data_IF_575385491656
#
_entry.id   IF_575385491656
#
_cell.length_a   1.000
_cell.length_b   1.000
_cell.length_c   1.000
_cell.angle_alpha   90.00
_cell.angle_beta   90.00
_cell.angle_gamma   90.00
#
_symmetry.space_group_name_H-M   'P 1'
#
loop_
_entity.id
_entity.type
_entity.pdbx_description
1 polymer ?
#
# COMPACT_ATOMS: atom_id res chain seq x y z
N UNK A 1 -47.23 -30.24 -1.27
CA UNK A 1 -46.70 -29.04 -0.57
C UNK A 1 -46.75 -27.75 -1.82
N UNK A 2 -47.66 -26.97 -1.56
CA UNK A 2 -48.22 -26.00 -2.20
C UNK A 2 -46.92 -24.79 -2.71
N UNK A 3 -46.52 -24.61 -3.13
CA UNK A 3 -45.46 -23.01 -3.09
C UNK A 3 -46.47 -21.28 -3.33
N UNK A 4 -46.76 -21.13 -2.06
CA UNK A 4 -47.42 -19.79 -2.52
C UNK A 4 -46.80 -18.90 -3.00
N UNK A 5 -47.47 -17.59 -4.38
CA UNK A 5 -47.04 -16.54 -5.23
C UNK A 5 -47.29 -15.60 -3.89
N UNK A 6 -45.59 -15.19 -3.90
CA UNK A 6 -45.33 -13.46 -3.52
C UNK A 6 -45.81 -12.77 -4.14
N UNK A 7 -46.82 -11.49 -3.78
CA UNK A 7 -47.30 -11.11 -4.22
C UNK A 7 -46.34 -9.39 -4.16
N UNK A 8 -45.99 -9.23 -5.59
CA UNK A 8 -44.93 -7.76 -6.13
C UNK A 8 -46.18 -6.77 -5.62
N UNK A 9 -45.42 -5.83 -4.36
CA UNK A 9 -45.64 -4.92 -4.25
C UNK A 9 -45.01 -3.73 -4.91
N UNK A 10 -45.33 -3.03 -5.96
CA UNK A 10 -44.84 -2.07 -6.77
C UNK A 10 -44.62 -0.88 -5.37
N UNK A 11 -43.33 -0.85 -5.25
CA UNK A 11 -42.77 0.58 -4.53
C UNK A 11 -42.21 0.94 -5.55
N UNK A 12 -42.65 2.63 -6.04
CA UNK A 12 -41.81 3.31 -6.52
C UNK A 12 -40.79 3.74 -5.92
N UNK A 13 -39.56 3.21 -6.05
CA UNK A 13 -38.19 3.97 -6.03
C UNK A 13 -37.58 4.91 -6.61
N UNK A 14 -38.03 6.12 -6.40
CA UNK A 14 -37.65 7.31 -6.93
C UNK A 14 -35.62 7.31 -6.77
N UNK A 15 -35.38 6.86 -7.85
CA UNK A 15 -33.74 6.62 -7.94
C UNK A 15 -33.46 8.21 -7.73
N UNK A 16 -32.66 8.53 -6.91
CA UNK A 16 -31.59 9.82 -6.61
C UNK A 16 -30.25 9.07 -7.40
N UNK A 17 -30.20 9.29 -8.69
CA UNK A 17 -28.58 8.80 -8.70
C UNK A 17 -27.54 9.40 -8.03
N UNK A 18 -27.27 8.99 -7.06
CA UNK A 18 -26.10 9.49 -6.86
C UNK A 18 -24.30 9.03 -7.54
N UNK A 19 -24.22 9.86 -8.33
CA UNK A 19 -22.97 9.83 -9.64
C UNK A 19 -22.26 9.97 -8.54
N UNK A 20 -21.50 8.23 -7.59
CA UNK A 20 -20.82 8.19 -7.16
C UNK A 20 -19.48 8.35 -8.56
N UNK A 21 -18.57 10.01 -8.62
CA UNK A 21 -17.70 10.29 -9.23
C UNK A 21 -16.52 8.82 -8.19
N UNK A 22 -16.06 8.13 -8.56
CA UNK A 22 -14.83 7.10 -7.71
C UNK A 22 -13.90 7.97 -8.50
N UNK A 23 -13.43 9.16 -7.72
CA UNK A 23 -11.75 9.62 -7.83
C UNK A 23 -10.97 8.85 -7.17
N UNK A 24 -10.52 7.41 -8.44
CA UNK A 24 -9.63 6.86 -8.06
C UNK A 24 -8.39 7.48 -8.42
N UNK A 25 -7.79 8.77 -7.40
CA UNK A 25 -6.39 9.30 -7.20
C UNK A 25 -6.33 7.73 -7.68
N UNK A 26 -5.17 7.08 -8.57
CA UNK A 26 -4.24 6.28 -9.11
C UNK A 26 -3.31 6.78 -8.39
N UNK A 27 -2.79 6.48 -7.26
CA UNK A 27 -1.15 6.67 -6.78
C UNK A 27 -0.57 6.13 -7.26
N UNK A 28 -0.71 5.19 -8.65
CA UNK A 28 0.77 4.28 -9.07
C UNK A 28 0.70 5.51 -10.47
N UNK A 29 0.35 6.57 -10.56
CA UNK A 29 0.93 7.35 -11.82
C UNK A 29 2.05 8.15 -11.42
N UNK A 30 2.79 9.00 -10.39
CA UNK A 30 3.23 10.22 -9.93
C UNK A 30 4.69 9.66 -9.18
N UNK A 31 4.91 8.23 -9.30
CA UNK A 31 6.36 8.00 -8.93
C UNK A 31 7.47 7.59 -9.50
N UNK A 32 7.78 8.39 -10.90
CA UNK A 32 9.06 8.08 -11.43
C UNK A 32 10.08 9.51 -11.69
N UNK A 33 10.93 9.25 -11.13
CA UNK A 33 12.15 10.05 -12.43
C UNK A 33 11.78 9.33 -13.02
N UNK A 34 12.19 10.47 -14.29
CA UNK A 34 12.37 9.94 -15.72
C UNK A 34 13.77 8.83 -15.57
N UNK A 35 13.39 7.53 -15.46
CA UNK A 35 15.43 6.85 -15.60
C UNK A 35 15.53 7.15 -17.13
N UNK A 36 17.14 7.49 -17.03
CA UNK A 36 17.33 7.49 -18.68
C UNK A 36 18.22 6.25 -18.42
N UNK A 37 17.87 5.28 -19.57
CA UNK A 37 19.16 4.06 -19.64
C UNK A 37 20.05 4.54 -20.25
N UNK A 38 20.41 5.68 -20.54
CA UNK A 38 21.64 5.77 -21.50
C UNK A 38 22.84 6.36 -20.27
N UNK A 39 22.47 6.78 -19.08
CA UNK A 39 23.38 7.11 -18.23
C UNK A 39 23.67 6.13 -17.16
N UNK A 40 23.48 4.50 -17.35
CA UNK A 40 24.10 3.47 -16.50
C UNK A 40 24.05 2.56 -17.49
N UNK A 41 25.82 2.60 -18.83
CA UNK A 41 26.08 1.39 -18.90
C UNK A 41 26.46 0.72 -18.18
N UNK A 42 26.82 -0.63 -18.68
CA UNK A 42 27.59 -1.28 -17.99
C UNK A 42 29.41 -0.93 -17.87
N UNK A 43 29.71 -0.15 -18.87
CA UNK A 43 31.29 0.08 -18.74
C UNK A 43 31.16 1.09 -17.78
N UNK A 44 30.28 2.30 -18.11
CA UNK A 44 30.39 3.49 -16.84
C UNK A 44 30.26 2.64 -15.44
N UNK A 45 29.47 1.77 -15.24
CA UNK A 45 29.28 1.12 -14.08
C UNK A 45 30.77 0.57 -13.35
N UNK A 46 31.41 -0.06 -14.59
CA UNK A 46 32.51 -0.94 -13.80
C UNK A 46 32.27 -2.41 -13.75
N UNK A 47 30.55 -2.85 -14.06
CA UNK A 47 30.27 -4.24 -13.88
C UNK A 47 30.68 -5.19 -15.12
N UNK A 48 30.24 -6.70 -14.88
CA UNK A 48 30.22 -7.51 -15.98
C UNK A 48 29.08 -8.13 -15.71
N UNK A 49 27.94 -7.90 -17.12
CA UNK A 49 26.68 -8.54 -17.18
C UNK A 49 26.67 -9.41 -18.15
N UNK A 50 26.28 -10.79 -17.67
CA UNK A 50 26.24 -11.99 -19.09
C UNK A 50 25.57 -11.20 -20.18
N UNK A 51 25.92 -11.39 -21.53
CA UNK A 51 24.93 -11.09 -22.59
C UNK A 51 25.18 -9.38 -22.64
N UNK A 52 25.97 -8.34 -22.22
CA UNK A 52 25.72 -6.73 -22.87
C UNK A 52 27.63 -6.36 -22.90
N UNK A 53 27.26 -5.70 -23.86
CA UNK A 53 28.97 -4.69 -23.48
C UNK A 53 28.43 -3.58 -22.85
N UNK A 54 30.32 -3.09 -22.82
CA UNK A 54 30.23 -1.78 -22.46
C UNK A 54 29.42 -0.67 -22.36
N UNK A 55 29.02 -0.47 -23.95
CA UNK A 55 27.89 0.45 -23.75
C UNK A 55 26.64 0.08 -23.73
N UNK A 56 26.25 -0.51 -23.74
CA UNK A 56 24.87 -1.46 -23.39
C UNK A 56 24.52 -0.84 -22.18
N UNK A 57 23.08 -0.47 -22.31
CA UNK A 57 22.42 0.41 -21.02
C UNK A 57 22.05 -0.83 -19.92
N UNK A 58 22.63 -0.90 -18.90
CA UNK A 58 22.31 -2.12 -17.44
C UNK A 58 20.76 -2.04 -18.00
N UNK A 59 19.90 -1.24 -17.99
CA UNK A 59 18.24 -1.42 -17.89
C UNK A 59 17.67 -0.66 -19.06
N UNK A 60 16.66 -1.43 -19.53
CA UNK A 60 15.90 -0.55 -20.03
C UNK A 60 14.43 0.12 -18.94
N UNK A 61 13.88 1.36 -19.61
CA UNK A 61 13.00 1.81 -18.97
C UNK A 61 11.79 1.06 -18.16
N UNK A 62 11.14 0.05 -18.83
CA UNK A 62 10.39 -1.33 -18.50
C UNK A 62 10.83 -1.71 -17.33
N UNK A 63 12.20 -2.33 -17.55
CA UNK A 63 12.87 -3.33 -16.66
C UNK A 63 13.34 -2.12 -15.37
N UNK A 64 13.56 -0.99 -15.51
CA UNK A 64 13.55 -0.12 -14.11
C UNK A 64 12.49 0.03 -13.58
N UNK A 65 11.27 0.22 -14.16
CA UNK A 65 10.02 0.04 -13.27
C UNK A 65 9.50 -1.46 -13.22
N UNK A 66 9.52 -2.64 -13.75
CA UNK A 66 9.53 -3.69 -12.96
C UNK A 66 10.11 -3.97 -12.05
N UNK A 67 11.79 -3.38 -12.01
CA UNK A 67 12.26 -4.16 -11.23
C UNK A 67 12.49 -2.77 -9.65
N UNK A 68 11.68 -2.11 -9.90
CA UNK A 68 11.65 -0.91 -8.63
C UNK A 68 10.23 -1.90 -7.84
N UNK A 69 8.86 -2.04 -8.89
CA UNK A 69 7.77 -2.39 -8.19
C UNK A 69 7.93 -3.78 -7.36
N UNK A 70 8.85 -4.64 -8.10
CA UNK A 70 9.34 -5.95 -7.11
C UNK A 70 10.16 -5.42 -5.75
N UNK A 71 10.85 -4.64 -6.29
CA UNK A 71 11.78 -3.95 -5.08
C UNK A 71 11.17 -3.46 -3.89
N UNK A 72 10.06 -2.87 -4.23
CA UNK A 72 9.10 -1.42 -2.93
C UNK A 72 8.25 -2.89 -2.49
N UNK A 73 7.72 -3.71 -3.37
CA UNK A 73 6.71 -4.73 -2.59
C UNK A 73 7.54 -5.97 -2.11
N UNK A 74 8.44 -6.46 -2.02
CA UNK A 74 9.41 -7.77 -1.74
C UNK A 74 10.35 -7.07 -0.61
N UNK A 75 11.19 -6.75 -1.18
CA UNK A 75 12.75 -6.02 -0.72
C UNK A 75 12.82 -4.59 0.25
N UNK A 76 12.11 -4.00 -0.23
CA UNK A 76 12.02 -2.53 0.67
C UNK A 76 11.99 -2.20 2.30
N UNK A 77 10.88 -3.45 2.21
CA UNK A 77 10.58 -3.47 3.81
C UNK A 77 12.14 -4.00 5.01
N UNK A 78 12.54 -4.96 4.43
CA UNK A 78 14.08 -5.10 5.19
C UNK A 78 15.34 -4.46 4.43
N UNK A 79 15.50 -4.02 3.42
CA UNK A 79 16.63 -3.33 2.79
C UNK A 79 16.75 -1.58 3.06
N UNK A 80 15.01 -1.02 2.98
CA UNK A 80 14.76 0.36 2.82
C UNK A 80 14.79 0.41 1.81
N UNK A 81 13.97 1.56 1.23
CA UNK A 81 13.46 2.18 0.36
C UNK A 81 14.45 2.68 -0.57
N UNK A 82 15.25 3.14 0.19
CA UNK A 82 16.83 4.22 -0.35
C UNK A 82 17.81 3.12 -0.23
N UNK A 83 17.98 2.05 0.07
CA UNK A 83 18.47 0.96 0.31
C UNK A 83 19.91 0.88 1.04
N UNK A 84 19.36 1.35 2.29
CA UNK A 84 20.50 1.87 3.10
C UNK A 84 20.30 1.13 4.52
N UNK A 85 19.22 -0.27 4.10
CA UNK A 85 19.32 -1.17 5.57
C UNK A 85 18.43 -0.79 6.15
N UNK A 86 17.82 -2.16 6.86
CA UNK A 86 16.75 -2.10 8.04
C UNK A 86 17.04 -3.00 9.24
N UNK A 87 16.27 -3.98 8.37
CA UNK A 87 16.64 -5.52 9.26
C UNK A 87 17.79 -6.39 8.19
N UNK A 88 17.95 -6.01 7.30
CA UNK A 88 18.52 -6.31 6.63
C UNK A 88 19.72 -5.60 5.75
N UNK A 89 20.98 -6.00 5.23
CA UNK A 89 21.98 -5.07 5.33
C UNK A 89 21.55 -3.91 4.10
N UNK A 90 22.62 -3.34 4.26
CA UNK A 90 22.78 -2.15 2.57
C UNK A 90 22.75 -2.92 1.38
N UNK A 91 22.04 -2.42 0.52
CA UNK A 91 22.32 -2.23 -0.60
C UNK A 91 22.40 -1.68 -1.71
N UNK A 92 23.17 -0.48 -1.31
CA UNK A 92 23.89 0.47 -2.05
C UNK A 92 24.90 0.44 -3.03
N UNK A 93 24.70 1.30 -4.32
CA UNK A 93 25.58 0.79 -5.09
C UNK A 93 27.19 0.93 -4.98
N UNK A 94 27.69 1.26 -3.76
CA UNK A 94 29.01 1.57 -3.94
C UNK A 94 29.36 -0.17 -3.20
N UNK A 95 28.34 -1.24 -2.89
CA UNK A 95 28.71 -2.33 -2.08
C UNK A 95 28.25 -3.05 -3.33
N UNK A 96 26.99 -3.35 -3.91
CA UNK A 96 26.24 -3.92 -4.99
C UNK A 96 27.62 -4.34 -6.36
N UNK A 97 28.09 -2.90 -6.69
CA UNK A 97 28.90 -3.30 -7.50
C UNK A 97 30.12 -4.03 -7.18
N UNK A 98 31.08 -3.88 -6.26
CA UNK A 98 31.60 -4.48 -5.72
C UNK A 98 31.55 -6.44 -5.69
N UNK A 99 30.31 -6.44 -5.34
CA UNK A 99 29.75 -7.63 -5.00
C UNK A 99 29.67 -8.28 -6.73
N UNK A 100 29.26 -7.65 -7.37
CA UNK A 100 29.38 -7.78 -8.94
C UNK A 100 28.04 -8.66 -9.50
N UNK A 101 27.39 -9.09 -10.14
CA UNK A 101 26.00 -9.23 -10.80
C UNK A 101 26.38 -10.72 -10.63
N UNK A 102 27.04 -11.51 -10.77
CA UNK A 102 26.57 -13.16 -10.42
C UNK A 102 26.23 -13.04 -9.14
N UNK A 103 27.30 -12.66 -8.36
CA UNK A 103 26.75 -12.69 -6.72
C UNK A 103 25.57 -12.22 -6.63
N UNK A 104 24.96 -11.36 -6.97
CA UNK A 104 23.83 -10.46 -6.16
C UNK A 104 22.79 -11.92 -6.88
N UNK A 105 22.75 -12.27 -8.64
CA UNK A 105 21.87 -13.21 -9.02
C UNK A 105 22.39 -14.47 -8.44
N UNK A 106 23.03 -14.93 -7.81
CA UNK A 106 23.26 -16.26 -6.32
C UNK A 106 22.61 -16.22 -5.42
N UNK A 107 22.62 -14.92 -4.81
CA UNK A 107 22.11 -14.41 -3.48
C UNK A 107 20.82 -14.30 -4.22
N UNK A 108 20.22 -13.79 -4.87
CA UNK A 108 18.94 -13.48 -4.94
C UNK A 108 18.08 -15.19 -5.14
N UNK A 109 18.58 -16.08 -5.48
CA UNK A 109 18.12 -17.48 -5.84
C UNK A 109 18.37 -18.08 -4.53
N UNK A 110 19.07 -17.91 -3.50
CA UNK A 110 19.33 -19.19 -3.15
C UNK A 110 19.28 -18.28 -1.72
N UNK A 111 18.80 -17.11 -1.35
CA UNK A 111 18.93 -16.84 0.19
C UNK A 111 19.90 -16.77 1.04
N UNK A 112 19.83 -16.19 2.06
CA UNK A 112 20.89 -17.41 3.21
C UNK A 112 20.49 -17.38 4.76
N UNK A 113 20.84 -18.31 5.23
CA UNK A 113 20.34 -18.61 6.31
C UNK A 113 20.32 -17.43 7.93
N UNK A 114 20.89 -16.51 7.68
CA UNK A 114 20.73 -15.74 8.32
C UNK A 114 19.54 -14.72 8.16
N UNK A 115 18.41 -14.91 7.09
CA UNK A 115 17.18 -14.32 7.01
C UNK A 115 17.06 -13.57 6.13
N UNK A 116 17.35 -13.65 4.83
CA UNK A 116 16.95 -13.30 4.03
C UNK A 116 16.88 -14.49 2.59
N UNK A 117 15.10 -14.67 2.42
CA UNK A 117 14.69 -15.56 1.82
C UNK A 117 15.03 -15.87 0.27
N UNK A 118 15.19 -17.00 -0.07
CA UNK A 118 15.66 -17.86 -1.15
C UNK A 118 14.59 -17.84 -2.47
N UNK A 119 14.66 -16.47 -3.07
CA UNK A 119 13.42 -15.99 -4.22
C UNK A 119 13.34 -17.21 -4.97
N UNK A 120 14.21 -17.55 -5.70
CA UNK A 120 14.74 -18.35 -6.58
C UNK A 120 14.49 -19.86 -6.47
N UNK A 121 14.83 -20.08 -5.57
CA UNK A 121 14.16 -22.02 -4.89
C UNK A 121 12.82 -22.36 -4.43
N UNK A 122 12.27 -20.79 -3.80
CA UNK A 122 10.83 -21.62 -3.46
C UNK A 122 10.43 -20.85 -5.21
N UNK A 123 10.68 -20.51 -5.65
CA UNK A 123 9.69 -20.66 -6.93
C UNK A 123 8.78 -18.87 -6.83
N UNK A 124 9.12 -18.59 -5.97
CA UNK A 124 8.37 -17.23 -5.71
C UNK A 124 8.86 -16.12 -7.21
N UNK A 125 9.72 -16.25 -7.26
CA UNK A 125 10.68 -15.31 -8.31
C UNK A 125 11.17 -16.28 -9.60
N UNK A 126 10.61 -15.30 -11.01
CA UNK A 126 11.36 -16.05 -12.14
C UNK A 126 12.89 -15.69 -12.61
N UNK A 127 13.53 -16.67 -13.18
CA UNK A 127 14.95 -16.48 -13.46
C UNK A 127 14.84 -15.38 -14.09
N UNK A 128 13.94 -14.56 -14.72
CA UNK A 128 14.16 -13.49 -14.82
C UNK A 128 13.81 -12.13 -14.82
N UNK A 129 13.06 -12.46 -13.69
CA UNK A 129 13.12 -12.10 -12.14
C UNK A 129 14.19 -11.40 -11.40
N UNK A 130 15.03 -12.75 -11.63
CA UNK A 130 16.10 -12.74 -10.18
C UNK A 130 17.44 -11.87 -11.08
N UNK A 131 17.23 -12.20 -12.65
CA UNK A 131 18.44 -11.47 -13.20
C UNK A 131 18.36 -10.18 -13.30
N UNK A 132 17.21 -9.34 -13.55
CA UNK A 132 16.16 -8.19 -13.47
C UNK A 132 16.77 -7.23 -11.78
N UNK A 133 16.41 -8.02 -11.10
CA UNK A 133 16.85 -7.35 -10.17
C UNK A 133 18.09 -7.60 -9.42
N UNK A 134 19.14 -8.41 -10.16
CA UNK A 134 20.35 -8.18 -9.92
C UNK A 134 20.93 -7.09 -10.70
N UNK A 135 20.37 -7.16 -11.53
CA UNK A 135 20.60 -5.65 -12.48
C UNK A 135 20.15 -4.38 -11.63
N UNK A 136 18.84 -4.22 -11.59
CA UNK A 136 18.14 -3.56 -10.61
C UNK A 136 19.06 -3.24 -9.39
N UNK A 137 19.68 -3.72 -8.82
CA UNK A 137 20.72 -3.37 -7.35
C UNK A 137 22.07 -2.92 -8.11
N UNK A 138 22.42 -2.93 -9.43
CA UNK A 138 23.60 -1.94 -9.77
C UNK A 138 23.28 -0.64 -9.96
N UNK A 139 22.28 -0.63 -10.38
CA UNK A 139 21.48 1.08 -10.42
C UNK A 139 21.08 1.78 -9.60
N UNK A 140 21.58 3.30 -8.92
CA UNK A 140 21.32 4.03 -8.20
C UNK A 140 19.86 4.19 -8.17
N UNK A 141 19.37 4.09 -6.56
CA UNK A 141 17.66 3.66 -6.38
C UNK A 141 17.22 4.89 -7.23
N UNK A 142 15.47 5.36 -6.95
CA UNK A 142 14.81 5.91 -7.37
C UNK A 142 14.94 7.08 -6.50
N UNK A 143 14.74 8.23 -6.21
CA UNK A 143 14.04 8.68 -4.81
C UNK A 143 12.37 9.13 -4.74
N UNK A 144 12.06 8.55 -3.56
CA UNK A 144 10.40 8.72 -3.84
C UNK A 144 9.92 9.71 -3.55
N UNK A 145 9.10 10.60 -3.82
CA UNK A 145 8.50 12.15 -3.81
C UNK A 145 8.59 12.22 -2.22
N UNK A 146 8.16 13.56 -1.84
CA UNK A 146 8.47 13.90 -0.77
C UNK A 146 6.51 14.10 -0.66
N UNK A 147 6.11 14.36 0.66
CA UNK A 147 4.67 14.44 1.08
C UNK A 147 4.68 15.13 1.91
N UNK A 148 4.51 16.74 1.78
CA UNK A 148 4.68 17.92 2.92
C UNK A 148 3.09 18.43 3.21
N UNK A 149 3.40 19.90 3.52
CA UNK A 149 1.89 20.34 3.81
C UNK A 149 0.93 20.64 2.68
N UNK A 150 1.54 21.53 1.61
CA UNK A 150 0.92 21.21 0.67
C UNK A 150 0.10 19.99 -0.54
N UNK A 151 0.79 18.89 -0.25
CA UNK A 151 0.04 17.72 -0.26
C UNK A 151 -0.90 16.99 0.63
N UNK A 152 -0.72 17.34 1.94
CA UNK A 152 -1.63 17.16 3.09
C UNK A 152 -2.33 17.71 3.07
N UNK A 153 -2.93 19.47 2.87
CA UNK A 153 -3.81 19.98 2.84
C UNK A 153 -4.76 19.48 1.47
N UNK A 154 -4.18 19.46 0.10
CA UNK A 154 -4.92 19.07 -0.81
C UNK A 154 -5.22 17.46 -0.71
N UNK A 155 -5.01 16.29 0.02
CA UNK A 155 -5.32 15.21 0.49
C UNK A 155 -6.95 15.73 1.26
N UNK A 156 -6.73 16.97 2.42
CA UNK A 156 -7.73 17.50 3.72
C UNK A 156 -8.98 17.26 3.23
N UNK A 157 -10.11 16.66 3.35
CA UNK A 157 -11.25 16.70 3.38
C UNK A 157 -11.93 16.85 4.14
N UNK A 158 -12.68 17.92 4.41
CA UNK A 158 -13.29 18.24 5.61
C UNK A 158 -15.27 17.88 5.65
N UNK A 159 -15.59 16.53 5.70
CA UNK A 159 -16.98 16.18 5.57
C UNK A 159 -18.34 16.77 6.44
N UNK A 160 -18.07 17.25 7.66
CA UNK A 160 -18.91 17.75 8.91
C UNK A 160 -17.94 18.60 9.91
N UNK A 161 -18.07 19.62 9.28
CA UNK A 161 -17.92 20.58 10.25
C UNK A 161 -18.24 20.58 12.11
N UNK A 162 -17.03 20.73 13.13
CA UNK A 162 -17.59 20.44 14.11
C UNK A 162 -18.68 20.79 14.79
N UNK A 163 -18.84 22.28 14.31
CA UNK A 163 -20.06 23.19 14.64
C UNK A 163 -21.32 22.47 14.60
N UNK A 164 -21.14 21.67 13.15
CA UNK A 164 -22.57 21.01 12.87
C UNK A 164 -22.89 19.53 13.34
N UNK A 165 -22.02 19.08 14.14
CA UNK A 165 -21.85 17.11 14.65
C UNK A 165 -22.71 17.59 15.57
N UNK A 166 -23.38 16.29 16.30
CA UNK A 166 -24.16 16.17 17.28
C UNK A 166 -23.65 16.79 18.84
N UNK A 167 -24.46 16.99 19.45
CA UNK A 167 -23.99 17.94 20.80
C UNK A 167 -24.07 16.82 22.17
N UNK A 168 -24.61 16.10 21.57
CA UNK A 168 -24.90 14.36 22.41
C UNK A 168 -25.04 12.96 21.79
N UNK A 169 -24.80 11.93 21.98
CA UNK A 169 -24.89 10.33 21.01
C UNK A 169 -25.86 10.69 20.85
N UNK A 170 -26.66 10.33 19.43
CA UNK A 170 -28.22 9.87 19.07
C UNK A 170 -28.29 8.84 18.40
N UNK A 171 -27.02 7.92 18.62
CA UNK A 171 -27.07 6.16 18.18
C UNK A 171 -28.02 5.13 19.84
N UNK A 172 -27.97 4.36 19.75
CA UNK A 172 -27.98 3.26 20.59
C UNK A 172 -26.72 2.44 21.15
N UNK A 173 -25.60 2.29 20.09
CA UNK A 173 -24.51 1.94 20.69
C UNK A 173 -23.83 2.00 21.66
N UNK A 174 -23.35 1.01 22.60
CA UNK A 174 -22.56 0.88 23.35
C UNK A 174 -21.24 1.12 23.25
N UNK A 175 -20.70 1.90 23.28
CA UNK A 175 -19.42 2.38 22.59
C UNK A 175 -18.16 2.09 23.34
N UNK A 176 -18.60 1.99 24.37
CA UNK A 176 -17.37 1.43 25.77
C UNK A 176 -17.10 0.07 25.31
N UNK A 177 -18.01 -0.91 24.96
CA UNK A 177 -17.96 -2.55 24.51
C UNK A 177 -18.30 -2.51 22.88
N UNK A 178 -17.50 -1.46 22.34
CA UNK A 178 -17.92 -1.70 20.62
C UNK A 178 -16.42 -1.89 20.69
N UNK A 179 -16.28 -2.86 19.16
CA UNK A 179 -15.06 -3.33 18.20
C UNK A 179 -14.68 -2.59 16.96
N UNK A 180 -13.89 -2.10 16.56
CA UNK A 180 -14.07 -1.56 15.80
C UNK A 180 -12.99 -2.63 14.88
N UNK A 181 -13.27 -3.41 13.86
CA UNK A 181 -12.34 -4.74 13.49
C UNK A 181 -11.66 -4.09 11.47
N UNK A 182 -10.79 -4.46 11.23
CA UNK A 182 -10.63 -4.38 10.57
C UNK A 182 -10.78 -5.53 9.28
N UNK A 183 -11.41 -4.95 8.32
CA UNK A 183 -11.77 -6.09 7.22
C UNK A 183 -10.48 -5.33 5.96
N UNK A 184 -9.27 -6.22 6.36
CA UNK A 184 -8.16 -5.19 5.48
C UNK A 184 -8.39 -5.33 4.26
N UNK A 185 -8.32 -6.37 3.25
CA UNK A 185 -8.47 -5.97 1.82
C UNK A 185 -9.72 -5.77 1.06
N UNK A 186 -10.29 -5.26 1.74
CA UNK A 186 -11.89 -4.53 1.29
C UNK A 186 -11.83 -2.69 1.53
N UNK A 187 -10.26 -2.43 2.60
CA UNK A 187 -10.05 -1.29 3.16
C UNK A 187 -10.97 -0.48 4.06
N UNK A 188 -11.69 -1.61 4.73
CA UNK A 188 -12.99 -1.06 5.50
C UNK A 188 -12.99 -1.42 6.88
N UNK A 189 -13.59 -0.74 7.96
CA UNK A 189 -13.67 -1.43 9.35
C UNK A 189 -15.08 -1.94 9.72
N UNK A 190 -15.09 -2.32 10.24
CA UNK A 190 -16.31 -2.90 10.69
C UNK A 190 -16.38 -2.92 12.38
N UNK A 191 -17.90 -2.01 12.88
CA UNK A 191 -18.27 -1.85 13.98
C UNK A 191 -19.03 -2.56 14.53
N UNK A 192 -18.62 -3.62 15.53
CA UNK A 192 -19.33 -4.71 16.15
C UNK A 192 -19.38 -5.06 17.58
N UNK A 193 -21.30 -5.12 17.96
CA UNK A 193 -21.63 -5.06 19.38
C UNK A 193 -20.38 -6.09 20.22
N UNK A 194 -19.78 -5.78 21.02
CA UNK A 194 -19.07 -7.34 21.74
C UNK A 194 -20.22 -8.04 22.81
N UNK A 195 -21.35 -6.87 23.02
CA UNK A 195 -22.27 -8.21 23.82
C UNK A 195 -23.25 -8.92 22.52
N UNK A 196 -23.63 -8.33 21.76
CA UNK A 196 -24.57 -9.00 20.81
C UNK A 196 -23.75 -9.78 19.33
N UNK A 197 -22.56 -9.74 18.99
CA UNK A 197 -21.64 -9.77 17.79
C UNK A 197 -22.82 -9.33 17.09
N UNK A 198 -23.36 -8.56 17.32
CA UNK A 198 -23.94 -7.74 15.43
C UNK A 198 -23.16 -6.71 14.80
N UNK A 199 -23.17 -6.35 13.94
CA UNK A 199 -22.76 -5.87 13.16
C UNK A 199 -23.44 -4.38 12.59
N UNK A 200 -22.67 -3.41 14.11
CA UNK A 200 -23.76 -2.15 13.75
C UNK A 200 -23.14 -0.85 12.73
N UNK A 201 -22.14 -1.01 11.99
CA UNK A 201 -21.92 -0.52 10.79
C UNK A 201 -20.55 -1.41 10.00
N UNK A 202 -20.68 -0.56 8.69
CA UNK A 202 -19.48 -1.51 8.21
C UNK A 202 -18.71 0.08 7.13
N UNK A 203 -17.70 0.70 7.35
CA UNK A 203 -17.57 1.97 7.31
C UNK A 203 -16.02 1.64 6.13
N UNK A 204 -16.29 2.54 4.68
CA UNK A 204 -15.29 2.46 3.98
C UNK A 204 -13.88 3.75 4.43
N UNK A 205 -12.96 2.91 3.85
CA UNK A 205 -11.61 3.79 4.28
C UNK A 205 -11.02 4.21 3.37
N UNK A 206 -11.36 3.55 1.94
CA UNK A 206 -10.91 3.63 0.99
C UNK A 206 -8.96 2.79 0.64
N UNK A 207 -8.74 2.23 1.76
CA UNK A 207 -7.43 1.15 1.94
C UNK A 207 -6.90 0.62 2.95
N UNK A 208 -6.61 -0.75 2.62
CA UNK A 208 -6.23 -1.78 3.80
C UNK A 208 -5.93 -0.85 5.32
N UNK A 209 -6.73 -0.59 6.29
CA UNK A 209 -6.15 -0.10 7.49
C UNK A 209 -5.81 -1.08 8.57
N UNK A 210 -4.43 -0.41 9.04
CA UNK A 210 -3.35 -1.07 9.94
C UNK A 210 -3.91 -1.18 11.46
N UNK A 211 -4.82 -0.03 11.91
CA UNK A 211 -4.71 0.54 13.08
C UNK A 211 -5.87 1.29 13.44
N UNK A 212 -6.83 0.88 14.57
CA UNK A 212 -7.49 1.87 14.90
C UNK A 212 -7.58 2.58 16.54
N UNK A 213 -7.57 3.68 16.60
CA UNK A 213 -7.30 4.29 17.91
C UNK A 213 -8.52 5.75 18.22
N UNK A 214 -8.56 5.42 19.82
CA UNK A 214 -10.35 5.55 20.42
C UNK A 214 -9.51 7.51 20.71
N UNK A 215 -9.94 8.38 20.50
CA UNK A 215 -10.25 9.82 21.40
C UNK A 215 -10.15 9.19 22.35
N UNK A 216 -9.67 10.37 23.48
CA UNK A 216 -9.87 10.58 25.28
C UNK A 216 -10.69 10.17 25.31
N UNK A 217 -11.82 11.05 24.71
CA UNK A 217 -13.33 11.00 25.17
C UNK A 217 -14.48 9.85 24.87
N UNK A 218 -13.43 8.81 24.09
CA UNK A 218 -14.47 7.64 23.23
C UNK A 218 -15.05 7.80 22.39
N UNK A 219 -15.20 9.79 21.60
CA UNK A 219 -16.44 10.01 21.06
C UNK A 219 -15.47 9.35 19.87
N UNK A 220 -14.36 10.00 19.11
CA UNK A 220 -13.93 9.94 17.64
C UNK A 220 -12.91 8.41 17.62
N UNK A 221 -13.58 7.48 16.54
CA UNK A 221 -12.75 7.07 16.22
C UNK A 221 -11.63 7.01 15.02
N UNK A 222 -10.44 6.92 14.78
CA UNK A 222 -9.01 7.14 14.10
C UNK A 222 -8.94 5.91 13.83
N UNK A 223 -9.03 5.90 12.36
CA UNK A 223 -8.27 4.70 11.54
C UNK A 223 -6.94 5.36 10.71
N UNK A 224 -6.60 4.45 10.51
CA UNK A 224 -4.99 5.18 9.60
C UNK A 224 -4.59 3.61 8.49
N UNK A 225 -5.08 3.71 7.46
CA UNK A 225 -4.57 2.95 6.22
C UNK A 225 -2.98 2.56 5.96
N UNK A 226 -2.07 1.72 5.48
CA UNK A 226 -1.25 1.41 5.10
C UNK A 226 -0.70 2.36 3.94
N UNK A 227 -1.37 3.08 3.49
CA UNK A 227 -1.45 4.29 2.44
C UNK A 227 -0.94 5.58 3.20
N UNK A 228 -0.95 5.62 4.38
CA UNK A 228 -1.05 6.67 4.95
C UNK A 228 -2.43 7.21 5.54
N UNK A 229 -3.45 7.12 4.68
CA UNK A 229 -4.71 8.37 4.56
C UNK A 229 -5.49 7.88 5.45
N UNK A 230 -5.71 8.82 6.64
CA UNK A 230 -5.92 8.58 7.74
C UNK A 230 -7.97 9.25 7.79
N UNK A 231 -8.75 7.83 8.13
CA UNK A 231 -10.22 9.05 8.65
C UNK A 231 -10.45 8.84 9.92
N UNK A 232 -11.43 9.84 10.16
CA UNK A 232 -12.20 10.05 11.49
C UNK A 232 -13.29 9.77 11.47
N UNK A 233 -14.20 9.23 12.59
CA UNK A 233 -15.51 8.78 12.47
C UNK A 233 -15.76 9.15 14.04
N UNK A 234 -16.86 10.31 13.98
CA UNK A 234 -17.97 10.30 14.66
C UNK A 234 -18.77 9.52 15.29
N UNK A 235 -18.55 8.67 16.30
CA UNK A 235 -18.88 7.61 16.90
C UNK A 235 -20.88 7.65 18.05
N UNK A 236 -20.60 9.52 17.67
CA UNK A 236 -22.30 10.04 18.01
C UNK A 236 -22.89 9.98 17.42
N UNK A 237 -22.82 9.67 16.20
CA UNK A 237 -23.84 9.64 14.96
C UNK A 237 -24.64 8.42 14.18
N UNK A 238 -25.78 8.75 13.96
CA UNK A 238 -26.64 7.58 13.61
C UNK A 238 -26.91 7.61 11.68
N UNK A 239 -26.34 6.85 10.83
CA UNK A 239 -25.32 5.64 11.46
C UNK A 239 -23.66 6.30 11.82
N UNK A 240 -22.93 6.10 12.58
CA UNK A 240 -21.47 6.68 12.72
C UNK A 240 -20.72 6.87 11.20
N UNK A 241 -19.97 7.62 11.20
CA UNK A 241 -19.63 8.68 10.13
C UNK A 241 -18.43 9.34 10.15
#
# INVERSE_FOLDING_TARGET
MERLPLRKKNLLQTAATVSTVAFSVAFSGAIAQNYNPTNNTVGQLGVEIPGLGADDPVLSAEEFERGKEIFFERCAGCHGVLRKGATGKALTTDLTRELGYDYLHSFITYGSPAGMPNWGTSGELSEEDIALMAKYLLVDPPQPPEFGMPDIRESWNLIMPPDQRPTAKINDIDIDNLFSVTLRDTGQVALIDGGTYEIKAVIDTGYAVHISRMSASGRYLYVIGRDAKVTMIDLWMDPPA
#
